data_IF_363210598383
#
_entry.id   IF_363210598383
#
_cell.length_a   1.000
_cell.length_b   1.000
_cell.length_c   1.000
_cell.angle_alpha   90.00
_cell.angle_beta   90.00
_cell.angle_gamma   90.00
#
_symmetry.space_group_name_H-M   'P 1'
#
loop_
_entity.id
_entity.type
_entity.pdbx_description
1 polymer ?
#
# COMPACT_ATOMS: atom_id res chain seq x y z
N UNK A 1 -1.03 26.19 18.99
CA UNK A 1 -1.21 24.87 18.27
C UNK A 1 -1.64 25.02 16.94
N UNK A 2 -2.49 25.44 16.76
CA UNK A 2 -3.33 25.82 15.08
C UNK A 2 -2.15 25.69 13.80
N UNK A 3 -1.47 26.59 13.82
CA UNK A 3 -0.33 26.51 12.76
C UNK A 3 0.11 25.00 12.35
N UNK A 4 0.07 23.77 13.19
CA UNK A 4 1.10 22.75 12.48
C UNK A 4 -0.43 21.76 11.89
N UNK A 5 -1.75 22.44 12.58
CA UNK A 5 -2.95 21.49 11.64
C UNK A 5 -3.35 22.43 10.38
N UNK A 6 -3.42 23.47 10.48
CA UNK A 6 -3.52 24.58 9.14
C UNK A 6 -2.36 23.80 8.09
N UNK A 7 -1.22 23.93 8.43
CA UNK A 7 0.25 23.44 7.96
C UNK A 7 -0.05 22.09 6.86
N UNK A 8 -0.94 21.13 7.75
CA UNK A 8 -0.64 19.78 7.74
C UNK A 8 -2.08 19.46 6.72
N UNK A 9 -3.04 20.26 6.71
CA UNK A 9 -4.36 20.74 5.74
C UNK A 9 -4.07 20.63 4.14
N UNK A 10 -3.46 22.16 4.39
CA UNK A 10 -2.60 22.68 3.63
C UNK A 10 -1.69 21.73 2.57
N UNK A 11 -0.84 20.85 3.15
CA UNK A 11 -0.34 19.93 2.50
C UNK A 11 -1.12 18.52 2.02
N UNK A 12 -2.36 17.89 2.71
CA UNK A 12 -2.88 17.27 2.14
C UNK A 12 -3.94 17.74 0.56
N UNK A 13 -3.94 19.13 0.85
CA UNK A 13 -4.61 19.33 -0.67
C UNK A 13 -3.50 19.27 -1.78
N UNK A 14 -2.25 19.62 -1.69
CA UNK A 14 -1.37 19.18 -2.35
C UNK A 14 -1.24 17.89 -2.81
N UNK A 15 -1.30 16.66 -2.15
CA UNK A 15 -0.54 15.72 -2.18
C UNK A 15 -2.00 15.36 -3.16
N UNK A 16 -3.21 15.53 -2.62
CA UNK A 16 -4.41 15.42 -3.82
C UNK A 16 -4.78 16.04 -5.05
N UNK A 17 -4.13 17.32 -5.35
CA UNK A 17 -3.70 17.61 -6.46
C UNK A 17 -2.56 16.77 -7.20
N UNK A 18 -1.60 16.64 -6.46
CA UNK A 18 -0.73 15.45 -6.82
C UNK A 18 -0.89 14.30 -7.69
N UNK A 19 -2.29 14.12 -7.00
CA UNK A 19 -2.75 12.50 -7.52
C UNK A 19 -3.79 12.98 -8.04
N UNK A 20 -4.62 13.79 -8.62
CA UNK A 20 -5.11 14.39 -9.79
C UNK A 20 -4.26 14.05 -11.26
N UNK A 21 -2.77 14.71 -10.90
CA UNK A 21 -1.99 14.38 -12.18
C UNK A 21 -0.96 13.57 -12.37
N UNK A 22 -1.49 12.05 -11.83
CA UNK A 22 -1.00 11.00 -11.64
C UNK A 22 0.59 11.17 -10.97
N UNK A 23 1.03 11.89 -10.49
CA UNK A 23 2.28 12.01 -9.52
C UNK A 23 2.51 11.18 -7.82
N UNK A 24 1.60 10.15 -8.05
CA UNK A 24 1.65 9.50 -6.38
C UNK A 24 3.08 9.59 -5.76
N UNK A 25 4.07 9.36 -6.69
CA UNK A 25 5.43 9.43 -5.86
C UNK A 25 5.32 11.08 -4.98
N UNK A 26 5.51 11.42 -5.90
CA UNK A 26 5.30 12.98 -5.28
C UNK A 26 4.21 13.64 -3.87
N UNK A 27 2.82 12.72 -4.70
CA UNK A 27 1.65 12.95 -3.51
C UNK A 27 2.36 11.97 -1.87
N UNK A 28 2.93 10.79 -2.18
CA UNK A 28 3.13 10.08 -0.58
C UNK A 28 4.16 10.78 -0.21
N UNK A 29 5.12 11.65 -0.59
CA UNK A 29 6.05 12.58 -0.09
C UNK A 29 5.54 13.56 0.54
N UNK A 30 4.59 14.16 -0.04
CA UNK A 30 3.77 15.22 0.48
C UNK A 30 2.54 14.86 1.84
N UNK A 31 1.99 13.77 1.46
CA UNK A 31 1.19 13.51 2.75
C UNK A 31 2.08 12.75 3.68
N UNK A 32 3.16 12.12 3.50
CA UNK A 32 3.77 11.90 4.86
C UNK A 32 4.04 13.18 5.67
N UNK A 33 4.63 13.86 4.99
CA UNK A 33 4.89 15.32 5.66
C UNK A 33 3.37 15.88 6.41
N UNK A 34 2.11 15.66 5.95
CA UNK A 34 0.93 15.92 6.48
C UNK A 34 0.63 15.00 7.55
N UNK A 35 0.75 13.95 7.57
CA UNK A 35 1.13 12.60 8.78
C UNK A 35 1.89 13.28 9.76
N UNK A 36 3.09 13.69 9.61
CA UNK A 36 4.04 13.95 10.13
C UNK A 36 4.18 15.02 11.37
N UNK A 37 3.47 16.22 10.92
CA UNK A 37 2.99 17.56 11.14
C UNK A 37 1.20 17.69 11.80
N UNK A 38 0.34 16.85 11.58
CA UNK A 38 -0.92 16.07 12.18
C UNK A 38 -1.16 14.97 11.83
N UNK A 39 -0.84 13.51 13.19
CA UNK A 39 -1.01 12.32 12.76
C UNK A 39 -2.48 11.82 12.82
N UNK A 40 -3.36 13.10 13.87
CA UNK A 40 -5.15 13.13 13.87
C UNK A 40 -5.43 13.53 12.66
N UNK A 41 -4.49 13.75 11.48
CA UNK A 41 -5.29 14.51 10.36
C UNK A 41 -6.51 13.45 9.82
N UNK A 42 -7.65 13.74 9.47
CA UNK A 42 -8.60 13.10 8.97
C UNK A 42 -8.66 12.81 7.57
N UNK A 43 -8.85 11.32 7.52
CA UNK A 43 -8.56 10.40 5.92
C UNK A 43 -7.15 10.55 5.54
N UNK A 44 -6.00 10.77 6.61
CA UNK A 44 -4.42 10.83 5.76
C UNK A 44 -3.81 9.64 5.41
N UNK A 45 -4.41 8.38 6.38
CA UNK A 45 -4.21 7.01 6.06
C UNK A 45 -4.61 6.35 5.22
N UNK A 46 -6.11 6.45 4.73
CA UNK A 46 -6.45 6.67 3.19
C UNK A 46 -5.74 7.12 1.71
N UNK A 47 -5.72 8.27 2.27
CA UNK A 47 -4.47 8.72 1.13
C UNK A 47 -3.04 8.39 0.85
N UNK A 48 -2.43 7.91 1.88
CA UNK A 48 -1.22 6.73 2.01
C UNK A 48 -0.96 5.94 1.82
N UNK A 49 -2.65 5.28 1.61
CA UNK A 49 -2.52 3.74 1.53
C UNK A 49 -3.10 3.77 -0.42
N UNK A 50 -3.73 4.81 -0.75
CA UNK A 50 -3.32 5.02 -2.24
C UNK A 50 -2.22 5.08 -3.10
N UNK A 51 -1.55 6.32 -1.90
CA UNK A 51 -0.44 6.49 -3.26
C UNK A 51 0.75 5.36 -2.87
N UNK A 52 0.83 4.41 -1.81
CA UNK A 52 1.31 3.39 -1.80
C UNK A 52 0.75 2.07 -3.06
N UNK A 53 -0.24 2.12 -3.23
CA UNK A 53 -1.04 0.94 -3.64
C UNK A 53 -0.37 1.42 -4.93
N UNK A 54 -0.75 3.23 -5.61
CA UNK A 54 -0.13 3.14 -6.96
C UNK A 54 1.62 3.16 -7.11
N UNK A 55 2.19 3.32 -6.28
CA UNK A 55 3.55 3.42 -6.40
C UNK A 55 4.18 2.05 -6.22
N UNK A 56 3.46 1.30 -5.78
CA UNK A 56 4.12 -0.61 -5.79
C UNK A 56 3.01 -0.58 -7.44
N UNK A 57 2.09 -0.53 -8.06
CA UNK A 57 1.51 -0.71 -9.06
C UNK A 57 2.61 -0.32 -10.04
N UNK A 58 3.33 0.96 -10.10
CA UNK A 58 4.08 1.34 -11.06
C UNK A 58 5.61 0.73 -11.23
N UNK A 59 6.03 0.06 -9.63
CA UNK A 59 7.14 -0.85 -9.60
C UNK A 59 7.12 -2.14 -10.16
N UNK A 60 7.45 -2.22 -11.96
CA UNK A 60 6.93 -3.55 -12.17
C UNK A 60 8.82 -4.37 -11.64
N UNK A 61 7.99 -5.70 -10.99
CA UNK A 61 9.20 -6.79 -11.00
C UNK A 61 9.43 -7.54 -12.64
N UNK A 62 10.19 -7.79 -12.56
CA UNK A 62 10.46 -8.41 -14.02
C UNK A 62 9.69 -7.92 -14.98
N UNK A 63 10.97 -6.74 -15.58
CA UNK A 63 10.31 -6.05 -16.59
C UNK A 63 9.21 -5.78 -16.98
N UNK A 64 8.21 -6.43 -16.20
CA UNK A 64 6.81 -6.16 -17.17
C UNK A 64 5.48 -6.83 -15.88
N UNK A 65 5.94 -7.26 -14.91
CA UNK A 65 5.08 -8.30 -14.40
C UNK A 65 4.72 -7.09 -12.88
N UNK A 66 3.54 -7.14 -12.27
CA UNK A 66 3.39 -6.05 -11.27
C UNK A 66 3.53 -6.42 -10.35
N UNK A 67 4.01 -6.00 -8.73
CA UNK A 67 4.38 -6.26 -7.71
C UNK A 67 3.57 -6.56 -6.78
N UNK A 68 2.97 -8.01 -7.18
CA UNK A 68 1.47 -7.76 -5.77
C UNK A 68 1.83 -8.46 -5.26
N UNK A 69 2.79 -8.39 -4.19
CA UNK A 69 2.84 -8.45 -2.81
C UNK A 69 3.07 -6.99 -2.44
N UNK A 70 4.09 -6.18 -3.23
CA UNK A 70 4.24 -5.03 -2.84
C UNK A 70 2.69 -4.25 -2.94
N UNK A 71 2.14 -4.41 -3.96
CA UNK A 71 0.69 -3.98 -3.78
C UNK A 71 -0.37 -4.07 -2.82
N UNK A 72 -0.58 -5.50 -2.14
CA UNK A 72 -0.78 -5.54 -0.69
C UNK A 72 -0.02 -5.32 0.34
N UNK A 73 1.18 -4.15 0.35
CA UNK A 73 2.14 -3.92 1.05
C UNK A 73 2.85 -5.24 2.22
N UNK A 74 2.66 -6.02 1.18
CA UNK A 74 3.29 -7.46 2.20
C UNK A 74 4.67 -7.79 1.88
N UNK A 75 5.16 -8.62 2.64
CA UNK A 75 6.74 -9.23 2.01
C UNK A 75 6.77 -9.96 1.10
N UNK A 76 7.47 -10.31 0.23
CA UNK A 76 7.50 -10.86 -1.04
C UNK A 76 7.53 -12.27 -0.17
N UNK A 77 6.86 -13.38 -0.90
CA UNK A 77 6.89 -14.66 -0.73
C UNK A 77 5.98 -14.43 0.60
N UNK A 78 4.89 -13.90 1.54
CA UNK A 78 4.29 -13.58 1.98
C UNK A 78 3.69 -14.94 2.53
N UNK A 79 3.23 -15.40 3.11
CA UNK A 79 2.03 -16.98 3.58
C UNK A 79 0.60 -16.16 3.16
N UNK A 80 -0.26 -17.01 2.93
CA UNK A 80 -1.80 -16.57 2.76
C UNK A 80 -2.30 -15.77 3.34
N UNK A 81 -2.42 -16.16 4.93
CA UNK A 81 -2.94 -15.71 6.01
C UNK A 81 -2.45 -14.26 5.89
N UNK A 82 -1.24 -14.00 5.83
CA UNK A 82 -0.21 -12.75 5.64
C UNK A 82 -1.33 -12.13 4.52
N UNK A 83 -1.63 -12.38 3.40
CA UNK A 83 -2.20 -11.72 1.84
C UNK A 83 -3.69 -11.66 2.71
N UNK A 84 -4.19 -12.60 2.95
CA UNK A 84 -5.56 -12.42 3.11
C UNK A 84 -6.02 -11.44 4.62
N UNK A 85 -5.20 -11.44 5.49
CA UNK A 85 -5.17 -10.38 6.36
C UNK A 85 -4.84 -9.16 5.70
N UNK A 86 -4.07 -8.70 5.11
CA UNK A 86 -3.83 -7.52 4.90
C UNK A 86 -4.68 -7.04 3.30
N UNK A 87 -4.99 -7.89 2.85
CA UNK A 87 -6.42 -7.65 1.92
C UNK A 87 -7.69 -7.16 2.51
N UNK A 88 -8.41 -7.41 3.62
CA UNK A 88 -8.99 -6.78 4.15
C UNK A 88 -8.94 -6.12 4.76
N UNK A 89 -8.00 -5.78 5.55
CA UNK A 89 -7.47 -4.01 6.20
C UNK A 89 -7.04 -3.24 4.48
N UNK A 90 -6.76 -3.34 3.78
CA UNK A 90 -6.59 -2.58 2.55
C UNK A 90 -8.22 -2.02 2.12
N UNK A 91 -8.98 -3.32 1.71
CA UNK A 91 -10.44 -3.03 1.23
C UNK A 91 -11.24 -2.31 2.07
N UNK A 92 -10.85 -2.17 3.57
CA UNK A 92 -12.02 -1.03 3.95
C UNK A 92 -11.39 -0.14 4.33
N UNK A 93 -10.01 -0.12 4.11
CA UNK A 93 -9.02 2.02 3.99
C UNK A 93 -10.06 2.67 2.67
N UNK A 94 -9.36 1.21 1.62
CA UNK A 94 -9.96 1.89 -0.07
C UNK A 94 -11.12 1.57 -0.46
N UNK A 95 -12.44 1.20 0.75
CA UNK A 95 -13.58 0.97 0.05
C UNK A 95 -14.24 2.34 -0.78
N UNK A 96 -14.38 2.81 -2.18
CA UNK A 96 -14.92 3.43 -2.68
C UNK A 96 -16.15 4.44 -1.85
N UNK A 97 -16.87 3.83 -1.14
CA UNK A 97 -18.42 4.63 -0.46
C UNK A 97 -17.45 5.32 0.78
N UNK A 98 -16.25 5.00 1.07
CA UNK A 98 -15.73 5.89 2.26
C UNK A 98 -14.39 7.07 1.86
N UNK A 99 -14.01 6.29 0.26
CA UNK A 99 -12.47 7.03 -0.39
C UNK A 99 -13.36 7.54 -1.31
N UNK A 100 -12.88 8.99 -0.90
CA UNK A 100 -13.58 10.53 -2.34
C UNK A 100 -12.11 10.33 -3.08
N UNK A 101 -10.88 10.33 -2.53
CA UNK A 101 -9.53 11.27 -3.07
C UNK A 101 -9.58 10.17 -4.46
N UNK A 102 -8.66 10.66 -5.88
CA UNK A 102 -7.79 10.45 -6.83
C UNK A 102 -7.68 9.13 -6.24
N UNK A 103 -7.77 8.49 -7.44
CA UNK A 103 -7.65 6.75 -8.08
C UNK A 103 -7.60 5.80 -7.11
N UNK A 104 -8.67 6.24 -5.74
CA UNK A 104 -9.01 5.14 -5.15
C UNK A 104 -9.51 4.08 -5.75
N UNK A 105 -10.16 4.04 -6.64
CA UNK A 105 -10.81 3.00 -6.90
C UNK A 105 -9.80 2.21 -8.39
N UNK A 106 -9.35 2.90 -8.97
CA UNK A 106 -8.22 2.15 -9.44
C UNK A 106 -7.51 1.12 -8.48
N UNK A 107 -6.54 2.27 -6.94
CA UNK A 107 -6.06 1.26 -6.11
C UNK A 107 -6.84 0.26 -5.45
N UNK A 108 -8.22 0.41 -5.18
CA UNK A 108 -9.30 -0.98 -4.61
C UNK A 108 -9.39 -1.75 -5.66
N UNK A 109 -8.90 -1.84 -7.15
CA UNK A 109 -9.11 -2.61 -8.31
C UNK A 109 -7.63 -3.79 -8.14
N UNK A 110 -6.76 -2.90 -7.92
CA UNK A 110 -5.28 -3.29 -8.18
C UNK A 110 -5.23 -4.18 -6.77
N UNK A 111 -5.81 -3.73 -5.89
CA UNK A 111 -5.73 -4.72 -4.36
C UNK A 111 -6.64 -5.91 -4.42
N UNK A 112 -7.93 -6.02 -5.27
CA UNK A 112 -8.32 -7.11 -5.86
C UNK A 112 -7.50 -7.75 -6.81
N UNK A 113 -6.99 -7.12 -7.50
CA UNK A 113 -6.23 -8.39 -8.54
C UNK A 113 -5.25 -8.98 -8.23
N UNK A 114 -4.45 -8.23 -7.09
CA UNK A 114 -3.28 -8.71 -6.47
C UNK A 114 -3.42 -10.10 -5.72
N UNK A 115 -5.05 -10.18 -4.55
CA UNK A 115 -5.67 -10.89 -3.92
C UNK A 115 -5.98 -12.14 -4.67
N UNK A 116 -6.54 -11.79 -6.41
CA UNK A 116 -7.39 -12.77 -6.72
C UNK A 116 -5.63 -13.76 -7.42
N UNK A 117 -4.71 -13.17 -7.62
CA UNK A 117 -3.32 -14.12 -8.06
C UNK A 117 -2.77 -14.33 -6.62
N UNK A 118 -2.54 -13.85 -5.32
CA UNK A 118 -2.21 -14.50 -4.09
C UNK A 118 -2.59 -15.44 -3.53
N UNK A 119 -4.28 -15.22 -3.44
CA UNK A 119 -5.10 -16.32 -2.75
C UNK A 119 -5.46 -17.60 -3.28
N UNK A 120 -4.74 -17.79 -4.48
CA UNK A 120 -5.07 -18.82 -5.52
C UNK A 120 -3.59 -19.43 -5.07
N UNK A 121 -3.70 -20.73 -4.79
CA UNK A 121 -2.22 -21.47 -4.81
C UNK A 121 -1.82 -22.16 -5.84
N UNK A 122 -2.33 -22.30 -6.91
CA UNK A 122 -1.72 -22.57 -8.37
C UNK A 122 -1.13 -21.41 -8.74
N UNK A 123 -1.55 -20.18 -8.96
CA UNK A 123 -1.25 -18.65 -9.21
C UNK A 123 -0.54 -18.47 -8.64
N UNK A 124 -0.27 -18.41 -7.17
CA UNK A 124 0.85 -18.07 -6.36
C UNK A 124 1.80 -18.82 -6.41
N UNK A 125 1.57 -19.95 -6.33
CA UNK A 125 3.27 -20.98 -6.71
C UNK A 125 3.81 -20.50 -8.30
N UNK A 126 3.09 -20.50 -9.59
CA UNK A 126 3.62 -19.82 -10.74
C UNK A 126 4.20 -18.34 -10.37
N UNK A 127 3.92 -17.25 -9.87
CA UNK A 127 4.05 -16.51 -9.33
C UNK A 127 5.44 -16.27 -8.63
N UNK A 128 5.29 -16.80 -7.67
CA UNK A 128 6.43 -17.15 -6.73
C UNK A 128 7.46 -17.95 -7.62
N UNK A 129 7.81 -18.86 -8.20
CA UNK A 129 8.79 -19.43 -9.23
C UNK A 129 9.35 -18.83 -10.16
N UNK A 130 8.57 -17.61 -11.05
CA UNK A 130 8.98 -16.22 -11.32
C UNK A 130 9.56 -15.38 -10.53
N UNK A 131 9.41 -15.24 -9.25
CA UNK A 131 10.25 -14.41 -8.54
C UNK A 131 11.00 -14.86 -7.77
N UNK A 132 11.25 -16.02 -7.56
CA UNK A 132 12.60 -16.67 -7.00
C UNK A 132 13.98 -16.83 -8.72
N UNK A 133 13.13 -17.37 -9.54
CA UNK A 133 14.30 -17.24 -10.60
C UNK A 133 14.67 -15.92 -10.81
N UNK A 134 14.17 -15.09 -10.53
CA UNK A 134 14.95 -13.06 -10.81
C UNK A 134 16.07 -13.02 -9.53
N UNK A 135 15.61 -13.42 -8.24
CA UNK A 135 16.27 -13.14 -7.07
C UNK A 135 17.36 -13.93 -6.94
N UNK A 136 17.66 -15.13 -7.78
CA UNK A 136 19.02 -16.00 -8.26
C UNK A 136 20.07 -15.29 -9.40
N UNK A 137 19.41 -14.38 -10.00
CA UNK A 137 20.59 -13.98 -11.08
C UNK A 137 21.15 -12.63 -11.13
N UNK A 138 20.55 -11.97 -9.69
CA UNK A 138 21.62 -11.21 -8.76
C UNK A 138 22.60 -11.30 -8.45
N UNK A 139 24.32 -10.94 -9.23
CA UNK A 139 25.17 -11.84 -8.09
C UNK A 139 25.06 -11.51 -6.95
N UNK A 140 25.23 -11.95 -6.06
CA UNK A 140 24.96 -12.42 -4.42
C UNK A 140 26.96 -12.18 -4.23
N UNK A 141 27.47 -10.79 -3.76
CA UNK A 141 28.29 -10.62 -3.10
C UNK A 141 28.39 -10.78 -1.84
N UNK A 142 29.28 -11.52 -1.41
CA UNK A 142 29.19 -11.99 0.75
C UNK A 142 29.22 -10.51 0.89
N UNK A 143 28.39 -10.70 2.31
CA UNK A 143 27.81 -9.47 3.23
C UNK A 143 29.39 -8.87 3.52
N UNK A 144 30.16 -7.81 3.21
CA UNK A 144 30.86 -7.56 3.67
C UNK A 144 30.64 -6.33 4.73
N UNK A 145 30.67 -6.48 5.94
CA UNK A 145 30.01 -5.92 6.74
C UNK A 145 30.42 -4.45 6.67
N UNK A 146 30.29 -3.20 5.82
CA UNK A 146 30.45 -1.69 6.48
C UNK A 146 29.51 -1.05 6.71
N UNK A 147 28.90 -0.82 7.89
CA UNK A 147 27.79 0.34 8.68
C UNK A 147 28.25 1.24 7.91
N UNK A 148 27.91 2.00 6.66
CA UNK A 148 27.83 3.27 6.45
C UNK A 148 26.64 4.00 7.02
N UNK A 149 26.53 5.00 8.19
CA UNK A 149 25.59 5.94 8.60
C UNK A 149 25.42 7.16 7.75
N UNK A 150 23.99 6.60 6.52
CA UNK A 150 23.68 8.01 6.07
C UNK A 150 22.97 7.73 4.91
N UNK A 151 21.46 7.14 5.01
CA UNK A 151 20.65 6.75 3.95
C UNK A 151 19.51 5.95 4.33
N UNK A 152 18.90 6.31 5.13
CA UNK A 152 17.46 5.32 5.27
C UNK A 152 16.60 5.84 4.11
N UNK A 153 16.13 4.96 3.69
CA UNK A 153 14.73 4.86 2.87
C UNK A 153 13.10 4.52 4.08
N UNK A 154 12.87 5.64 4.36
CA UNK A 154 12.12 5.16 5.56
C UNK A 154 10.84 4.32 4.97
N UNK A 155 11.66 3.15 5.23
CA UNK A 155 10.75 1.76 5.62
C UNK A 155 9.85 2.01 6.88
N UNK A 156 9.10 2.85 7.22
CA UNK A 156 8.02 3.19 8.51
C UNK A 156 7.62 1.75 7.99
N UNK A 157 7.71 1.17 9.86
CA UNK A 157 6.93 -0.16 10.33
C UNK A 157 5.54 0.60 10.41
N UNK A 158 5.07 -0.44 9.50
CA UNK A 158 3.48 0.29 9.42
C UNK A 158 2.41 -1.10 10.24
N UNK A 159 3.47 -1.92 10.99
CA UNK A 159 2.93 -3.14 11.76
C UNK A 159 2.47 -2.79 12.75
N UNK A 160 2.45 -1.32 13.59
CA UNK A 160 2.29 -0.80 14.84
C UNK A 160 0.99 -0.26 15.21
N UNK A 161 0.38 0.40 13.94
CA UNK A 161 -0.85 0.59 13.79
C UNK A 161 -2.44 -0.76 13.85
N UNK A 162 -1.84 -1.40 15.22
CA UNK A 162 -2.06 -2.67 15.07
C UNK A 162 -3.33 -3.61 16.58
N UNK A 163 -3.78 -2.13 17.08
CA UNK A 163 -4.61 -2.83 18.18
C UNK A 163 -6.18 -2.25 18.32
N UNK A 164 -6.01 -0.97 17.60
CA UNK A 164 -7.92 -0.34 18.11
C UNK A 164 -9.33 -1.05 16.98
N UNK A 165 -8.85 -1.56 15.96
CA UNK A 165 -9.94 -1.91 15.05
C UNK A 165 -10.10 -3.58 14.81
N UNK A 166 -9.75 -4.16 16.69
CA UNK A 166 -10.25 -5.59 16.27
C UNK A 166 -11.62 -6.02 17.03
N UNK A 167 -13.00 -4.52 17.16
CA UNK A 167 -14.20 -4.79 17.72
C UNK A 167 -15.28 -4.49 16.92
N UNK A 168 -15.02 -4.64 15.25
CA UNK A 168 -16.08 -4.66 14.79
C UNK A 168 -16.48 -6.25 13.59
N UNK A 169 -17.39 -6.59 14.35
CA UNK A 169 -17.99 -7.76 13.62
C UNK A 169 -18.54 -7.80 12.10
N UNK A 170 -17.86 -9.00 11.14
CA UNK A 170 -18.17 -9.03 10.14
C UNK A 170 -19.37 -9.69 9.58
N UNK A 171 -20.30 -8.77 9.43
CA UNK A 171 -21.77 -9.08 8.73
C UNK A 171 -22.45 -8.01 7.67
N UNK A 172 -21.69 -7.48 6.46
CA UNK A 172 -22.42 -6.75 5.72
C UNK A 172 -21.67 -6.37 4.75
N UNK A 173 -21.53 -7.32 3.85
CA UNK A 173 -21.15 -7.24 2.09
C UNK A 173 -21.76 -8.64 1.51
N UNK A 174 -22.66 -8.68 1.45
CA UNK A 174 -23.79 -8.93 0.19
C UNK A 174 -25.32 -8.70 0.04
N UNK A 175 -24.82 -7.85 -0.23
CA UNK A 175 -26.77 -7.52 -1.04
C UNK A 175 -26.42 -6.62 -2.48
N UNK A 176 -27.33 -6.49 -3.39
CA UNK A 176 -27.77 -5.73 -4.36
C UNK A 176 -26.71 -6.07 -5.79
N UNK A 177 -27.16 -6.78 -6.26
CA UNK A 177 -27.44 -7.26 -7.91
C UNK A 177 -28.28 -8.56 -7.55
N UNK A 178 -29.82 -8.29 -7.84
CA UNK A 178 -30.62 -9.22 -8.83
C UNK A 178 -32.18 -8.16 -9.10
N UNK A 179 -31.58 -7.47 -10.08
CA UNK A 179 -33.24 -6.87 -10.71
C UNK A 179 -33.74 -7.90 -11.70
#
# INVERSE_FOLDING_TARGET
>A
MECNKDEAVRAKEIAEKKMENNDFEGARKIALKAQNLYPELENITQLLSICEVHCSASNRLLGSEKDWYGILQVEKLADELMVKKQYRRLALILHPDKNRFPGAEAAFKLICEANAVLSDPAKKSLYDSKIKVSVRSAPVNPPHHQINKNSQPNKIHFYEINLLYYLVPTHLYISHKNQ
#
